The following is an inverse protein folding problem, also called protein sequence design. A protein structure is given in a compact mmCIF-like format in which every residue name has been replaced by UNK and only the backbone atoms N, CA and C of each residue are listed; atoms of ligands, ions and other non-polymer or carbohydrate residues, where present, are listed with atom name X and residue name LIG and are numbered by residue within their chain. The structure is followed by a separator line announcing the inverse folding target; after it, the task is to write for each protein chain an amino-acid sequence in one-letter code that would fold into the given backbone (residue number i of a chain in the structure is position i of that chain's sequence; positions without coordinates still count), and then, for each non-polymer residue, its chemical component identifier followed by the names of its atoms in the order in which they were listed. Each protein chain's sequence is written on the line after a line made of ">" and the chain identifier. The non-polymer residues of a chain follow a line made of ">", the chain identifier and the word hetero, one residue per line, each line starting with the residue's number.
data_IF_442124760333
#
_entry.id   IF_442124760333
#
_cell.length_a   1.000
_cell.length_b   1.000
_cell.length_c   1.000
_cell.angle_alpha   90.00
_cell.angle_beta   90.00
_cell.angle_gamma   90.00
#
_symmetry.space_group_name_H-M   'P 1'
#
loop_
_entity.id
_entity.type
_entity.pdbx_description
1 polymer ?
#
# COMPACT_ATOMS: atom_id res chain seq x y z
N UNK A 1 -7.37 28.80 -2.96
CA UNK A 1 -6.54 28.03 -2.10
C UNK A 1 -6.16 27.16 -2.52
N UNK A 2 -5.30 26.76 -2.89
CA UNK A 2 -4.56 25.57 -3.27
C UNK A 2 -4.16 24.61 -1.81
N UNK A 3 -4.68 23.36 -1.58
CA UNK A 3 -4.31 22.99 -0.37
C UNK A 3 -2.83 22.98 -0.40
N UNK A 4 -2.55 22.91 1.09
CA UNK A 4 -1.15 22.79 1.13
C UNK A 4 -0.40 21.29 0.93
N UNK A 5 0.82 21.96 0.08
CA UNK A 5 1.45 20.73 -0.42
C UNK A 5 2.16 19.59 0.58
N UNK A 6 1.18 19.14 1.36
CA UNK A 6 1.24 17.64 1.93
C UNK A 6 1.61 17.22 0.86
N UNK A 7 3.04 16.46 1.13
CA UNK A 7 3.38 15.21 -0.11
C UNK A 7 2.51 14.30 0.65
N UNK A 8 1.55 13.34 -0.02
CA UNK A 8 0.44 12.57 0.10
C UNK A 8 1.51 11.47 0.25
N UNK A 9 1.85 10.78 1.43
CA UNK A 9 2.71 9.96 1.68
C UNK A 9 2.28 8.34 1.86
N UNK A 10 2.25 7.63 0.83
CA UNK A 10 1.40 6.36 0.76
C UNK A 10 2.29 5.33 1.63
N UNK A 11 2.31 4.18 2.15
CA UNK A 11 2.86 3.41 2.57
C UNK A 11 2.63 1.65 2.38
N UNK A 12 3.06 0.99 1.86
CA UNK A 12 2.53 -0.73 2.09
C UNK A 12 2.56 -0.99 3.74
N UNK A 13 1.46 -1.71 3.87
CA UNK A 13 1.31 -2.32 5.69
C UNK A 13 0.51 -3.74 4.74
N UNK A 14 1.54 -4.46 5.67
CA UNK A 14 0.52 -6.01 6.10
C UNK A 14 0.17 -6.02 7.47
N UNK A 15 -0.68 -5.92 7.73
CA UNK A 15 -1.57 -6.65 9.20
C UNK A 15 -1.01 -7.94 9.53
N UNK A 16 -0.15 -8.98 8.80
CA UNK A 16 -0.15 -10.22 8.84
C UNK A 16 1.24 -10.47 9.50
N UNK A 17 2.29 -9.55 9.29
CA UNK A 17 3.70 -9.13 9.37
C UNK A 17 3.82 -7.99 9.78
N UNK A 18 4.72 -7.25 10.71
CA UNK A 18 5.32 -6.74 11.16
C UNK A 18 5.85 -5.76 10.08
N UNK A 19 5.99 -6.11 8.63
CA UNK A 19 6.68 -5.43 7.37
C UNK A 19 5.47 -4.01 7.51
N UNK A 20 6.40 -3.03 7.07
CA UNK A 20 5.81 -2.15 6.34
C UNK A 20 6.74 -1.16 5.18
N UNK A 21 6.40 -1.23 4.03
CA UNK A 21 7.20 -0.92 2.77
C UNK A 21 6.95 0.77 3.15
N UNK A 22 8.21 1.54 2.12
CA UNK A 22 8.37 2.57 2.22
C UNK A 22 7.40 3.70 1.85
N UNK A 23 7.74 4.91 2.39
CA UNK A 23 6.36 6.09 1.86
C UNK A 23 7.08 6.33 0.27
N UNK A 24 6.18 6.46 0.23
CA UNK A 24 5.63 6.82 -1.28
C UNK A 24 5.16 8.06 -1.77
N UNK A 25 5.42 8.98 -2.78
CA UNK A 25 4.63 10.11 -2.73
C UNK A 25 3.56 9.86 -3.80
N UNK A 26 2.98 8.33 -4.02
CA UNK A 26 2.38 8.22 -5.15
C UNK A 26 1.58 7.22 -5.18
N UNK A 27 0.60 6.80 -4.78
CA UNK A 27 -0.20 5.42 -4.72
C UNK A 27 -0.02 4.51 -5.22
N UNK A 28 0.19 4.35 -6.50
CA UNK A 28 0.47 3.66 -7.22
C UNK A 28 1.61 2.64 -7.28
N UNK A 29 3.29 3.31 -6.35
CA UNK A 29 3.95 2.86 -5.94
C UNK A 29 4.00 2.36 -4.79
N UNK A 30 2.92 2.74 -3.66
CA UNK A 30 3.01 2.04 -2.79
C UNK A 30 1.99 0.99 -2.78
N UNK A 31 0.96 0.91 -4.00
CA UNK A 31 0.77 -0.34 -4.23
C UNK A 31 1.14 -1.53 -4.72
N UNK A 32 2.32 -0.99 -5.81
CA UNK A 32 3.18 -2.01 -6.45
C UNK A 32 3.84 -3.03 -5.01
N UNK A 33 4.44 -1.87 -4.40
CA UNK A 33 5.06 -2.67 -3.23
C UNK A 33 4.30 -3.47 -2.49
N UNK A 34 2.89 -3.26 -2.02
CA UNK A 34 2.16 -4.05 -1.41
C UNK A 34 1.54 -5.31 -1.99
N UNK A 35 1.48 -5.40 -3.38
CA UNK A 35 1.19 -6.21 -4.46
C UNK A 35 2.10 -7.36 -4.12
N UNK A 36 3.79 -6.95 -4.54
CA UNK A 36 5.28 -7.52 -4.65
C UNK A 36 5.34 -8.30 -3.13
N UNK A 37 4.86 -7.65 -2.02
CA UNK A 37 4.74 -8.83 -0.86
C UNK A 37 3.77 -9.34 -0.95
N UNK A 38 2.62 -9.35 -1.29
CA UNK A 38 1.37 -9.95 -1.42
C UNK A 38 1.75 -11.60 -2.08
N UNK A 39 2.03 -10.80 -2.75
CA UNK A 39 2.31 -12.18 -4.35
C UNK A 39 3.49 -12.96 -3.73
N UNK A 40 4.73 -12.36 -2.94
CA UNK A 40 6.14 -13.20 -2.61
C UNK A 40 6.27 -13.90 -0.62
N UNK A 41 5.55 -13.08 -0.13
CA UNK A 41 4.66 -13.81 0.78
C UNK A 41 3.32 -14.36 1.31
N UNK A 42 2.60 -14.17 0.62
CA UNK A 42 0.88 -14.74 0.12
C UNK A 42 0.19 -14.31 1.13
N UNK A 43 0.56 -13.27 1.70
CA UNK A 43 -0.13 -12.14 2.38
C UNK A 43 -1.44 -10.87 1.71
N UNK A 44 -1.97 -11.23 2.87
CA UNK A 44 -3.00 -9.83 1.81
C UNK A 44 -2.57 -8.63 2.90
N UNK A 45 -2.21 -7.70 1.58
CA UNK A 45 -1.81 -6.11 2.11
C UNK A 45 -2.45 -5.26 1.44
N UNK A 46 -2.41 -4.01 1.99
CA UNK A 46 -2.99 -2.63 1.98
C UNK A 46 -2.24 -1.58 2.09
N UNK A 47 -2.80 -0.28 1.50
CA UNK A 47 -2.11 1.27 1.52
C UNK A 47 -2.66 1.68 2.65
N UNK A 48 -2.17 2.05 3.07
CA UNK A 48 -2.14 3.16 4.05
C UNK A 48 -1.60 4.44 3.85
N UNK A 49 -2.35 5.74 4.11
CA UNK A 49 -1.99 6.66 4.23
C UNK A 49 -0.98 7.44 5.19
N UNK A 50 -0.80 8.98 5.22
CA UNK A 50 -0.04 9.60 6.06
C UNK A 50 -0.13 9.61 7.31
N UNK A 51 -1.88 9.39 7.42
CA UNK A 51 -2.56 9.23 8.77
C UNK A 51 -1.87 8.09 9.55
N UNK A 52 -1.75 7.02 8.80
CA UNK A 52 -1.60 5.69 8.93
C UNK A 52 -3.25 5.38 8.60
N UNK A 53 -4.51 5.60 8.43
CA UNK A 53 -5.38 5.34 7.77
C UNK A 53 -5.44 4.10 6.58
N UNK A 54 -5.85 2.84 7.01
CA UNK A 54 -6.04 2.40 5.43
C UNK A 54 -7.06 3.00 4.43
N UNK A 55 -6.00 3.08 3.15
CA UNK A 55 -6.92 3.52 1.72
C UNK A 55 -8.29 2.53 1.26
N UNK A 56 -9.55 2.95 1.33
CA UNK A 56 -10.77 1.80 0.84
C UNK A 56 -10.16 1.31 -0.40
N UNK A 57 -10.41 0.16 -0.74
CA UNK A 57 -10.03 -0.40 -2.04
C UNK A 57 -8.73 -0.65 -2.66
N UNK A 58 -7.38 -0.45 -1.53
CA UNK A 58 -6.26 -0.78 -2.07
C UNK A 58 -5.81 -1.96 -1.13
N UNK A 59 -6.81 -2.93 -0.88
CA UNK A 59 -6.33 -4.12 -0.03
C UNK A 59 -5.95 -5.17 -1.11
N UNK A 60 -4.84 -5.51 -1.51
CA UNK A 60 -4.07 -6.60 -2.36
C UNK A 60 -4.21 -7.75 -2.10
N UNK A 61 -5.15 -8.94 -2.24
CA UNK A 61 -5.14 -9.88 -2.40
C UNK A 61 -3.99 -10.82 -3.07
N UNK A 62 -3.11 -12.15 -2.67
CA UNK A 62 -2.06 -12.62 -3.07
C UNK A 62 -3.14 -13.58 -4.44
N UNK A 63 -4.31 -13.59 -4.27
CA UNK A 63 -4.94 -14.13 -5.32
C UNK A 63 -5.86 -13.65 -6.43
N UNK A 64 -5.56 -12.29 -6.11
CA UNK A 64 -5.86 -11.28 -6.96
C UNK A 64 -4.53 -10.70 -7.98
N UNK A 65 -3.81 -11.04 -7.17
CA UNK A 65 -2.24 -10.31 -7.56
C UNK A 65 -1.85 -11.28 -8.80
N UNK A 66 -2.35 -12.44 -9.05
CA UNK A 66 -1.68 -13.43 -10.07
C UNK A 66 -3.13 -13.20 -11.83
N UNK A 67 -3.68 -12.72 -11.53
CA UNK A 67 -4.65 -12.28 -12.49
C UNK A 67 -3.97 -11.17 -13.25
N UNK A 68 -3.23 -11.35 -14.16
CA UNK A 68 -2.43 -10.01 -15.25
C UNK A 68 -1.74 -10.89 -16.00
#
# INVERSE_FOLDING_TARGET
>A
MAPPNTPARYRARCPTCPWTGREFSRYTTAEDAARDHAKRHYHDTHVIDHYGLRIAGSTIRPADADSS
#
